data_IF_055208190379
#
_entry.id   IF_055208190379
#
_cell.length_a   1.000
_cell.length_b   1.000
_cell.length_c   1.000
_cell.angle_alpha   90.00
_cell.angle_beta   90.00
_cell.angle_gamma   90.00
#
_symmetry.space_group_name_H-M   'P 1'
#
loop_
_entity.id
_entity.type
_entity.pdbx_description
1 polymer ?
#
# COMPACT_ATOMS: atom_id res chain seq x y z
N UNK A 1 -12.09 9.05 -1.18
CA UNK A 1 -11.30 8.39 -0.87
C UNK A 1 -9.51 9.31 -0.45
N UNK A 2 -9.49 10.43 -0.87
CA UNK A 2 -8.23 11.45 -0.48
C UNK A 2 -8.70 12.48 0.77
N UNK A 3 -10.08 13.00 0.51
CA UNK A 3 -10.39 13.99 1.66
C UNK A 3 -10.83 12.75 2.63
N UNK A 4 -11.71 11.22 2.77
CA UNK A 4 -11.47 10.08 3.42
C UNK A 4 -10.17 10.28 4.38
N UNK A 5 -9.08 10.26 3.43
CA UNK A 5 -7.74 9.69 3.92
C UNK A 5 -7.31 10.66 4.83
N UNK A 6 -7.22 11.68 4.03
CA UNK A 6 -6.99 13.17 5.39
C UNK A 6 -7.35 13.36 6.53
N UNK A 7 -9.26 13.36 6.69
CA UNK A 7 -9.61 12.96 7.39
C UNK A 7 -8.99 12.32 8.49
N UNK A 8 -9.17 10.97 7.96
CA UNK A 8 -8.92 9.71 9.04
C UNK A 8 -7.38 10.21 9.33
N UNK A 9 -6.28 11.12 8.90
CA UNK A 9 -5.02 11.14 9.27
C UNK A 9 -4.97 12.01 10.36
N UNK A 10 -5.94 13.08 9.92
CA UNK A 10 -6.36 14.25 11.06
C UNK A 10 -7.40 13.91 12.15
N UNK A 11 -7.78 12.51 12.37
CA UNK A 11 -8.28 12.07 13.69
C UNK A 11 -7.55 11.53 14.17
N UNK A 12 -6.27 11.05 14.26
CA UNK A 12 -5.23 10.70 14.92
C UNK A 12 -5.13 11.50 15.81
N UNK A 13 -4.71 10.99 16.67
CA UNK A 13 -4.26 12.28 18.03
C UNK A 13 -2.66 12.32 17.70
N UNK A 14 -1.98 13.04 17.12
CA UNK A 14 -0.89 13.14 17.11
C UNK A 14 -0.30 14.05 18.20
N UNK A 15 -0.73 14.43 19.27
CA UNK A 15 -0.10 15.29 20.20
C UNK A 15 1.04 14.43 21.21
N UNK A 16 1.61 14.32 21.24
CA UNK A 16 2.90 13.56 21.96
C UNK A 16 3.71 12.86 21.32
N UNK A 17 3.85 12.70 19.53
CA UNK A 17 4.58 11.74 19.00
C UNK A 17 5.53 12.73 18.60
N UNK A 18 6.70 11.95 18.58
CA UNK A 18 7.76 12.98 18.05
C UNK A 18 7.60 12.73 16.38
N UNK A 19 8.08 13.82 15.56
CA UNK A 19 8.08 13.93 14.45
C UNK A 19 8.30 12.55 13.42
N UNK A 20 9.84 11.39 13.78
CA UNK A 20 9.72 10.31 13.79
C UNK A 20 8.37 9.11 13.17
N UNK A 21 7.85 9.00 14.79
CA UNK A 21 6.54 8.12 14.54
C UNK A 21 5.21 8.75 14.01
N UNK A 22 5.35 9.98 14.07
CA UNK A 22 4.14 10.48 12.63
C UNK A 22 4.52 10.18 11.30
N UNK A 23 6.01 10.56 11.12
CA UNK A 23 6.04 9.77 10.22
C UNK A 23 5.97 8.59 9.83
N UNK A 24 6.11 7.29 10.74
CA UNK A 24 5.98 6.24 10.63
C UNK A 24 4.95 5.84 10.39
N UNK A 25 3.47 6.39 11.24
CA UNK A 25 2.07 5.90 10.67
C UNK A 25 1.95 5.88 9.48
N UNK A 26 2.68 7.41 8.56
CA UNK A 26 2.53 7.48 6.81
C UNK A 26 3.43 6.54 6.48
N UNK A 27 4.30 5.72 6.79
CA UNK A 27 4.94 5.01 6.13
C UNK A 27 4.55 3.94 6.09
N UNK A 28 3.64 3.18 7.10
CA UNK A 28 2.82 2.30 7.04
C UNK A 28 3.42 0.89 6.88
N UNK A 29 5.06 0.66 6.62
CA UNK A 29 6.19 -0.24 6.62
C UNK A 29 6.76 -0.14 7.41
N UNK A 30 7.24 -1.23 7.96
CA UNK A 30 8.74 -1.58 8.69
C UNK A 30 9.86 -0.69 7.49
N UNK A 31 10.98 0.35 8.12
CA UNK A 31 12.02 1.25 7.72
C UNK A 31 13.30 -0.12 7.70
N UNK A 32 14.24 0.10 6.80
CA UNK A 32 15.26 -0.58 7.29
C UNK A 32 16.65 0.48 8.08
N UNK A 33 17.31 0.13 8.73
CA UNK A 33 18.77 0.92 9.55
C UNK A 33 18.78 2.22 8.74
N UNK A 34 19.41 1.97 7.34
CA UNK A 34 20.06 3.26 6.75
C UNK A 34 18.90 3.92 6.67
N UNK A 35 17.63 3.92 5.81
CA UNK A 35 16.31 4.66 5.77
C UNK A 35 15.33 5.62 6.69
N UNK A 36 15.68 4.53 8.33
CA UNK A 36 15.07 5.18 9.10
C UNK A 36 16.54 6.44 10.00
N UNK A 37 17.37 5.91 9.23
CA UNK A 37 18.76 6.63 9.84
C UNK A 37 18.28 7.99 8.92
N UNK A 38 18.21 8.14 7.58
CA UNK A 38 18.02 8.76 6.81
C UNK A 38 16.58 9.79 6.84
N UNK A 39 15.57 9.68 8.01
CA UNK A 39 14.47 9.54 8.21
C UNK A 39 14.79 10.36 9.43
N UNK A 40 15.44 10.10 10.42
CA UNK A 40 15.97 10.89 11.67
C UNK A 40 16.30 12.28 11.34
N UNK A 41 17.58 12.10 10.93
CA UNK A 41 18.41 13.20 10.41
C UNK A 41 17.64 14.20 9.07
N UNK A 42 16.20 14.13 8.56
CA UNK A 42 16.02 14.79 7.60
C UNK A 42 14.56 15.85 8.64
N UNK A 43 14.26 14.57 9.80
CA UNK A 43 12.98 15.72 10.48
C UNK A 43 13.83 16.25 11.81
N UNK A 44 15.35 16.25 12.08
CA UNK A 44 15.46 17.02 12.81
C UNK A 44 15.78 18.22 12.83
N UNK A 45 16.36 18.37 11.51
CA UNK A 45 16.66 19.78 10.67
C UNK A 45 15.34 21.05 10.24
N UNK A 46 14.23 20.37 10.61
CA UNK A 46 12.83 20.74 10.33
C UNK A 46 12.49 21.59 11.44
N UNK A 47 11.17 22.40 11.30
CA UNK A 47 10.58 22.82 12.25
C UNK A 47 9.04 22.22 11.88
N UNK A 48 8.67 22.21 10.85
CA UNK A 48 6.98 21.45 10.26
C UNK A 48 7.64 20.23 9.38
N UNK A 49 6.27 19.41 9.75
CA UNK A 49 6.23 18.16 9.35
C UNK A 49 4.51 18.29 8.09
N UNK A 50 4.67 17.94 7.12
CA UNK A 50 3.47 18.09 6.42
C UNK A 50 3.11 17.15 5.51
N UNK A 51 2.15 16.24 6.65
CA UNK A 51 1.71 14.89 5.79
C UNK A 51 0.46 15.31 4.77
N UNK A 52 0.77 14.47 3.47
CA UNK A 52 -0.20 15.10 1.90
C UNK A 52 -0.52 13.75 1.87
N UNK A 53 -1.78 13.27 2.00
CA UNK A 53 -2.52 12.28 1.41
C UNK A 53 -2.47 12.45 -0.21
N UNK A 54 -2.38 11.63 -0.98
CA UNK A 54 -2.37 11.58 -2.97
C UNK A 54 -2.88 10.40 -3.28
N UNK A 55 -3.46 10.36 -3.64
CA UNK A 55 -4.48 9.77 -4.68
C UNK A 55 -3.76 9.00 -5.81
N UNK A 56 -2.96 9.93 -6.63
CA UNK A 56 -2.08 8.90 -7.00
C UNK A 56 -0.59 8.55 -7.66
N UNK A 57 -0.30 8.27 -6.32
CA UNK A 57 1.33 8.23 -5.58
C UNK A 57 1.53 6.88 -4.93
N UNK A 58 0.24 6.11 -5.08
CA UNK A 58 0.16 4.68 -4.55
C UNK A 58 1.44 3.70 -5.15
N UNK A 59 2.06 2.90 -4.74
CA UNK A 59 2.53 2.59 -3.38
C UNK A 59 4.03 3.19 -2.94
N UNK A 60 3.79 4.48 -3.74
CA UNK A 60 5.25 5.39 -3.49
C UNK A 60 5.40 6.59 -2.27
N UNK A 61 6.47 6.75 -1.75
CA UNK A 61 6.26 8.01 -0.77
C UNK A 61 6.92 9.00 -1.29
N UNK A 62 6.68 10.24 -1.29
CA UNK A 62 7.45 11.35 -1.79
C UNK A 62 7.80 12.00 -1.03
N UNK A 63 9.06 12.17 -0.72
CA UNK A 63 9.77 13.93 0.20
C UNK A 63 10.22 14.48 -0.67
N UNK A 64 9.95 15.74 0.10
CA UNK A 64 10.73 16.82 -0.40
C UNK A 64 10.65 17.98 0.72
N UNK A 65 12.05 19.04 0.82
CA UNK A 65 12.04 19.98 1.33
C UNK A 65 11.65 21.44 0.92
N UNK A 66 11.34 22.23 1.83
CA UNK A 66 11.12 23.77 1.43
C UNK A 66 11.00 24.44 2.38
N UNK A 67 12.16 24.82 2.56
CA UNK A 67 13.02 25.56 4.14
C UNK A 67 13.12 25.08 5.06
N UNK A 68 11.96 25.34 6.36
CA UNK A 68 12.03 24.77 7.52
C UNK A 68 10.84 23.11 7.88
N UNK A 69 10.41 23.35 6.58
CA UNK A 69 9.29 22.09 6.14
C UNK A 69 9.63 21.28 5.45
N UNK A 70 9.27 19.90 6.26
CA UNK A 70 9.38 18.91 5.02
C UNK A 70 7.93 18.10 4.68
N UNK A 71 8.08 18.18 3.18
CA UNK A 71 6.68 17.80 2.80
C UNK A 71 6.79 15.99 2.64
N UNK A 72 5.66 15.00 3.13
CA UNK A 72 5.76 13.95 2.87
C UNK A 72 4.27 13.88 1.86
N UNK A 73 4.55 13.57 0.51
CA UNK A 73 3.37 12.60 -0.24
C UNK A 73 3.29 11.23 -0.10
N UNK A 74 2.23 10.88 0.13
CA UNK A 74 1.73 9.46 0.41
C UNK A 74 0.85 8.54 -0.27
N UNK A 75 0.76 7.59 -0.77
CA UNK A 75 -0.88 7.10 -1.49
C UNK A 75 -1.56 7.29 -0.47
N UNK A 76 -2.91 8.34 -0.30
CA UNK A 76 -3.96 8.05 0.03
C UNK A 76 -5.01 6.76 0.29
N UNK A 77 -4.99 6.50 1.82
CA UNK A 77 -4.91 5.11 2.73
C UNK A 77 -5.85 5.55 3.71
N UNK A 78 -6.26 4.62 4.22
CA UNK A 78 -6.95 4.60 5.58
C UNK A 78 -5.83 3.95 7.26
N UNK A 79 -5.45 4.82 8.12
CA UNK A 79 -4.73 4.29 8.87
C UNK A 79 -5.28 3.39 9.73
N UNK A 80 -4.35 2.30 10.49
CA UNK A 80 -4.49 0.89 11.20
C UNK A 80 -5.02 1.50 12.24
N UNK A 81 -5.76 0.83 12.42
CA UNK A 81 -6.77 1.39 14.38
C UNK A 81 -7.85 2.57 14.24
N UNK A 82 -7.80 3.74 12.94
CA UNK A 82 -8.82 4.53 12.58
C UNK A 82 -10.04 3.83 12.76
N UNK A 83 -10.81 3.76 13.41
CA UNK A 83 -12.37 3.69 13.29
C UNK A 83 -13.05 4.94 12.73
N UNK A 84 -12.55 4.86 11.92
CA UNK A 84 -13.28 5.91 10.79
C UNK A 84 -14.37 4.36 10.12
N UNK A 85 -15.43 5.17 10.86
CA UNK A 85 -17.00 4.81 9.79
C UNK A 85 -16.52 4.70 8.37
N UNK A 86 -16.28 3.93 7.74
CA UNK A 86 -15.70 4.14 6.24
C UNK A 86 -17.23 3.64 5.33
N UNK A 87 -18.08 5.05 5.27
CA UNK A 87 -18.63 4.76 4.24
C UNK A 87 -17.94 4.79 2.59
N UNK A 88 -18.10 4.13 1.91
CA UNK A 88 -17.85 4.63 0.67
C UNK A 88 -15.80 4.18 0.42
N UNK A 89 -15.70 2.80 0.01
CA UNK A 89 -14.92 3.04 -0.87
C UNK A 89 -15.14 3.87 -1.92
N UNK A 90 -14.23 4.78 -2.82
CA UNK A 90 -14.82 5.98 -3.95
C UNK A 90 -14.97 4.56 -5.26
N UNK A 91 -16.20 4.60 -5.53
CA UNK A 91 -16.48 3.65 -6.81
C UNK A 91 -15.64 3.66 -7.85
N UNK A 92 -14.54 4.46 -8.02
CA UNK A 92 -12.93 4.43 -8.61
C UNK A 92 -11.91 3.66 -8.16
N UNK A 93 -12.22 3.15 -6.76
CA UNK A 93 -11.00 2.27 -5.86
C UNK A 93 -11.80 1.33 -6.12
N UNK A 94 -13.05 0.50 -5.89
CA UNK A 94 -13.31 -0.19 -6.34
C UNK A 94 -13.37 -1.03 -7.72
N UNK A 95 -13.28 -0.13 -8.79
CA UNK A 95 -13.06 -0.27 -9.93
C UNK A 95 -11.83 -0.42 -10.60
N UNK A 96 -10.64 -0.18 -9.53
CA UNK A 96 -9.01 -0.56 -9.62
C UNK A 96 -9.29 -1.55 -9.54
N UNK A 97 -9.59 -1.87 -8.13
CA UNK A 97 -9.84 -3.20 -7.34
C UNK A 97 -10.19 -4.30 -8.74
N UNK A 98 -11.39 -4.05 -8.71
CA UNK A 98 -12.39 -5.15 -9.48
C UNK A 98 -11.32 -5.12 -11.34
N UNK A 99 -10.82 -4.44 -11.80
CA UNK A 99 -9.81 -4.54 -12.59
C UNK A 99 -8.38 -4.84 -12.78
N UNK A 100 -7.91 -5.28 -11.36
CA UNK A 100 -6.78 -6.30 -10.98
C UNK A 100 -7.09 -7.49 -10.83
N UNK A 101 -8.27 -7.73 -10.47
CA UNK A 101 -8.85 -9.27 -10.04
C UNK A 101 -9.48 -9.80 -11.68
N UNK A 102 -9.78 -8.74 -12.33
CA UNK A 102 -10.61 -9.17 -13.96
C UNK A 102 -9.70 -9.68 -14.91
N UNK A 103 -9.03 -10.34 -14.65
CA UNK A 103 -7.68 -11.30 -15.47
C UNK A 103 -7.56 -12.40 -15.13
N UNK A 104 -7.62 -13.26 -15.97
CA UNK A 104 -7.23 -15.31 -15.35
C UNK A 104 -6.02 -15.32 -15.33
N UNK A 105 -5.06 -14.64 -16.05
CA UNK A 105 -3.50 -15.00 -15.35
C UNK A 105 -3.66 -14.52 -14.10
N UNK A 106 -3.91 -13.29 -13.53
CA UNK A 106 -3.78 -12.83 -12.65
C UNK A 106 -4.30 -13.52 -11.02
N UNK A 107 -5.81 -13.94 -11.33
CA UNK A 107 -6.04 -14.86 -10.59
C UNK A 107 -5.77 -16.31 -10.61
N UNK A 108 -5.29 -16.90 -11.27
CA UNK A 108 -4.10 -17.99 -11.61
C UNK A 108 -3.19 -18.30 -10.75
N UNK A 109 -1.98 -16.81 -10.67
CA UNK A 109 -1.29 -16.31 -10.39
C UNK A 109 -1.56 -16.22 -8.40
N UNK A 110 -2.83 -15.38 -7.96
CA UNK A 110 -3.24 -15.19 -6.95
C UNK A 110 -3.35 -17.01 -6.07
N UNK A 111 -3.83 -17.98 -7.23
CA UNK A 111 -4.16 -18.77 -6.68
C UNK A 111 -3.23 -19.81 -6.22
N UNK A 112 -2.10 -20.04 -6.79
CA UNK A 112 -0.73 -20.64 -6.77
C UNK A 112 -0.19 -20.06 -5.54
N UNK A 113 0.10 -18.99 -5.65
CA UNK A 113 0.49 -18.40 -4.22
C UNK A 113 -0.59 -18.59 -2.79
N UNK A 114 -1.53 -18.47 -3.27
CA UNK A 114 -2.21 -19.29 -1.91
C UNK A 114 -2.09 -20.48 -1.37
N UNK A 115 -2.13 -21.30 -2.79
CA UNK A 115 -1.10 -22.61 -2.33
C UNK A 115 -0.03 -22.99 -1.52
N UNK A 116 0.51 -22.20 -2.13
CA UNK A 116 2.69 -22.53 -2.49
C UNK A 116 2.79 -21.59 -0.97
N UNK A 117 1.96 -20.87 -0.56
CA UNK A 117 2.39 -19.60 0.44
C UNK A 117 3.45 -18.62 -0.30
N UNK A 118 4.79 -18.59 0.58
CA UNK A 118 5.76 -17.94 -0.57
C UNK A 118 6.36 -17.94 -1.82
N UNK A 119 6.08 -17.44 -2.51
CA UNK A 119 6.90 -18.11 -4.21
C UNK A 119 7.59 -16.47 -4.06
N UNK A 120 9.20 -17.09 -4.51
CA UNK A 120 10.04 -16.01 -5.65
C UNK A 120 9.58 -15.46 -7.41
N UNK A 121 9.82 -14.76 -7.40
CA UNK A 121 9.46 -14.70 -9.21
C UNK A 121 9.40 -15.48 -9.90
N UNK A 122 10.77 -16.36 -10.03
CA UNK A 122 11.04 -17.28 -10.81
C UNK A 122 10.12 -18.55 -10.80
N UNK A 123 10.03 -18.83 -9.70
CA UNK A 123 9.03 -19.94 -9.38
C UNK A 123 7.48 -19.67 -9.80
N UNK A 124 6.92 -18.72 -9.75
CA UNK A 124 5.81 -18.09 -10.29
C UNK A 124 5.81 -18.33 -11.94
N UNK A 125 7.08 -17.85 -12.88
CA UNK A 125 7.23 -17.79 -14.20
C UNK A 125 7.00 -19.15 -14.28
N UNK A 126 7.79 -19.96 -13.52
CA UNK A 126 7.97 -21.48 -14.28
C UNK A 126 6.78 -22.89 -14.02
N UNK A 127 5.97 -22.39 -12.67
CA UNK A 127 4.56 -22.67 -12.55
C UNK A 127 3.59 -22.06 -13.04
N UNK A 128 3.44 -21.18 -14.12
CA UNK A 128 2.27 -20.19 -14.89
C UNK A 128 2.89 -20.36 -16.38
N UNK A 129 4.55 -21.26 -16.70
CA UNK A 129 4.83 -20.83 -18.14
C UNK A 129 4.33 -19.29 -18.44
N UNK A 130 5.29 -18.48 -17.86
CA UNK A 130 5.28 -17.04 -18.10
C UNK A 130 6.61 -16.73 -18.34
N UNK A 131 6.49 -15.79 -19.41
CA UNK A 131 7.52 -15.21 -19.78
C UNK A 131 7.68 -13.91 -18.54
N UNK A 132 9.26 -13.40 -18.65
CA UNK A 132 9.87 -12.14 -17.67
C UNK A 132 8.57 -11.34 -17.96
N UNK A 133 8.40 -11.00 -18.97
CA UNK A 133 7.99 -9.34 -19.18
C UNK A 133 6.14 -9.61 -18.60
N UNK A 134 5.85 -10.44 -18.73
CA UNK A 134 4.19 -10.91 -18.35
C UNK A 134 4.14 -11.07 -17.57
N UNK A 135 5.34 -12.11 -16.03
CA UNK A 135 4.80 -12.52 -14.92
C UNK A 135 5.48 -10.82 -14.30
N UNK A 136 6.84 -9.99 -14.92
CA UNK A 136 7.02 -8.63 -13.90
C UNK A 136 5.54 -8.16 -13.98
N UNK A 137 4.59 -7.51 -15.31
CA UNK A 137 4.10 -6.70 -15.18
C UNK A 137 2.53 -7.56 -14.67
N UNK A 138 2.18 -8.88 -14.45
CA UNK A 138 1.25 -9.10 -13.68
C UNK A 138 1.39 -8.95 -12.46
N UNK A 139 2.27 -9.17 -11.64
CA UNK A 139 2.96 -9.00 -9.91
C UNK A 139 2.84 -7.85 -9.72
N UNK A 140 3.61 -7.07 -10.88
CA UNK A 140 3.58 -5.57 -10.43
C UNK A 140 1.84 -4.78 -10.43
N UNK A 141 1.45 -4.81 -11.11
CA UNK A 141 -0.08 -4.61 -10.66
C UNK A 141 -0.87 -5.67 -9.87
N UNK A 142 -0.75 -6.56 -9.18
CA UNK A 142 -0.95 -7.59 -7.79
C UNK A 142 -0.34 -6.64 -6.98
N UNK A 143 0.90 -6.69 -6.81
CA UNK A 143 1.11 -5.85 -5.70
C UNK A 143 1.20 -4.26 -5.63
N UNK A 144 0.74 -3.36 -6.67
CA UNK A 144 0.58 -2.09 -6.36
C UNK A 144 -0.82 -2.05 -5.63
N UNK A 145 -1.92 -2.65 -6.43
CA UNK A 145 -3.48 -2.98 -6.25
C UNK A 145 -3.10 -3.89 -4.63
N UNK A 146 -1.95 -3.86 -3.66
CA UNK A 146 -1.99 -4.20 -2.61
C UNK A 146 -2.73 -6.10 -2.28
N UNK A 147 -2.29 -6.59 -3.64
CA UNK A 147 -3.48 -8.50 -3.21
C UNK A 147 -1.62 -9.25 -3.28
N UNK A 148 -1.08 -8.80 -3.65
CA UNK A 148 0.40 -9.23 -2.78
C UNK A 148 1.16 -8.29 -2.23
N UNK A 149 1.94 -8.74 -0.93
CA UNK A 149 2.85 -8.23 -0.66
C UNK A 149 3.93 -8.78 -0.63
N UNK A 150 5.16 -7.74 -0.98
CA UNK A 150 6.64 -7.84 -2.17
C UNK A 150 7.73 -8.03 -0.87
N UNK A 151 8.76 -8.78 -1.07
CA UNK A 151 9.64 -8.37 0.04
C UNK A 151 11.27 -9.14 -0.63
N UNK A 152 11.83 -8.76 -0.53
CA UNK A 152 13.60 -9.23 -0.83
C UNK A 152 13.42 -10.51 -0.11
N UNK A 153 14.14 -11.69 -0.95
CA UNK A 153 14.50 -12.63 -0.07
C UNK A 153 15.69 -13.05 -0.97
N UNK A 154 17.07 -13.47 -0.72
CA UNK A 154 18.47 -14.04 -1.65
C UNK A 154 18.56 -13.32 -2.50
N UNK A 155 18.45 -11.64 -3.19
CA UNK A 155 18.66 -10.61 -4.10
C UNK A 155 17.26 -11.16 -4.84
N UNK A 156 15.93 -11.98 -4.32
CA UNK A 156 15.07 -12.26 -5.65
C UNK A 156 13.77 -11.30 -4.90
N UNK A 157 12.93 -11.46 -5.44
CA UNK A 157 11.31 -10.60 -4.89
C UNK A 157 10.67 -11.89 -4.33
N UNK A 158 10.18 -12.14 -3.47
CA UNK A 158 9.26 -12.91 -2.91
C UNK A 158 8.11 -12.14 -2.24
N UNK A 159 6.70 -12.97 -3.24
CA UNK A 159 5.86 -12.50 -2.92
C UNK A 159 4.97 -13.79 -1.85
N UNK A 160 3.89 -13.01 -0.94
CA UNK A 160 2.78 -13.70 -0.62
C UNK A 160 1.41 -12.84 -0.52
N UNK A 161 0.76 -13.98 -0.63
CA UNK A 161 -0.95 -13.29 -0.44
C UNK A 161 -1.50 -12.46 0.29
N UNK A 162 -1.78 -11.41 0.38
CA UNK A 162 -2.56 -10.43 1.40
C UNK A 162 -3.53 -10.80 1.58
N UNK A 163 -4.08 -11.62 1.94
CA UNK A 163 -6.08 -11.94 2.40
C UNK A 163 -7.17 -11.43 2.91
N UNK A 164 -6.09 -10.22 3.52
CA UNK A 164 -6.69 -9.36 3.98
C UNK A 164 -7.38 -8.27 2.69
N UNK A 165 -6.39 -7.96 1.66
CA UNK A 165 -6.87 -7.10 0.68
C UNK A 165 -8.43 -8.02 -0.16
N UNK A 166 -8.15 -8.99 -0.02
CA UNK A 166 -9.53 -9.93 -0.98
C UNK A 166 -10.50 -9.60 0.19
N UNK A 167 -10.59 -10.14 0.61
CA UNK A 167 -11.67 -9.57 2.09
C UNK A 167 -11.92 -8.39 2.01
N UNK A 168 -11.45 -7.46 2.17
CA UNK A 168 -11.50 -6.23 2.00
C UNK A 168 -12.12 -5.80 0.48
N UNK A 169 -11.87 -6.07 -0.23
CA UNK A 169 -12.44 -5.85 -1.62
C UNK A 169 -13.74 -6.49 -1.89
N UNK A 170 -13.96 -7.91 -1.24
CA UNK A 170 -15.59 -8.19 -1.41
C UNK A 170 -16.20 -7.48 -0.35
N UNK A 171 -15.88 -6.70 0.65
CA UNK A 171 -16.85 -6.10 1.71
C UNK A 171 -17.29 -5.19 1.38
N UNK A 172 -15.84 -4.30 0.65
CA UNK A 172 -16.62 -3.30 -0.41
C UNK A 172 -17.51 -3.24 -1.26
N UNK A 173 -17.28 -3.70 -2.24
CA UNK A 173 -18.48 -4.06 -3.08
C UNK A 173 -20.01 -4.56 -2.73
N UNK A 174 -20.10 -5.58 -1.66
CA UNK A 174 -21.03 -5.98 -0.94
C UNK A 174 -21.89 -4.54 -0.43
N UNK A 175 -20.88 -3.83 0.25
CA UNK A 175 -21.57 -2.47 0.85
C UNK A 175 -21.99 -1.44 -0.21
N UNK A 176 -20.95 -1.16 -0.98
CA UNK A 176 -21.42 -0.33 -2.33
C UNK A 176 -22.74 -0.85 -3.39
N UNK A 177 -22.94 -2.43 -3.14
CA UNK A 177 -24.07 -2.82 -4.51
C UNK A 177 -25.39 -2.81 -3.30
N UNK A 178 -25.31 -3.15 -2.46
CA UNK A 178 -26.12 -3.44 -0.96
C UNK A 178 -26.70 -2.90 -0.02
N UNK A 179 -26.11 -1.51 0.09
CA UNK A 179 -25.61 -0.23 1.29
C UNK A 179 -25.67 -1.01 2.89
N UNK A 180 -24.85 -2.04 2.91
CA UNK A 180 -25.13 -2.90 4.30
C UNK A 180 -23.38 -3.40 4.84
#
# INVERSE_FOLDING_TARGET
MLQTSADAFQQLNLDGLSKFEAAQLVIGRELGEEEERHWKQALEQIERLVLVPSAHLGPYLGKFRSGDTLWVLFGARIPAGAQVHAPDLSRADILVRINALADDTRLRILKLIAEEGELRSHDIMAGMELSQSAASRHLKQLSATGYLSERRCEGAKCYTLNSDRVEDTLRAISLFLLGK
#
